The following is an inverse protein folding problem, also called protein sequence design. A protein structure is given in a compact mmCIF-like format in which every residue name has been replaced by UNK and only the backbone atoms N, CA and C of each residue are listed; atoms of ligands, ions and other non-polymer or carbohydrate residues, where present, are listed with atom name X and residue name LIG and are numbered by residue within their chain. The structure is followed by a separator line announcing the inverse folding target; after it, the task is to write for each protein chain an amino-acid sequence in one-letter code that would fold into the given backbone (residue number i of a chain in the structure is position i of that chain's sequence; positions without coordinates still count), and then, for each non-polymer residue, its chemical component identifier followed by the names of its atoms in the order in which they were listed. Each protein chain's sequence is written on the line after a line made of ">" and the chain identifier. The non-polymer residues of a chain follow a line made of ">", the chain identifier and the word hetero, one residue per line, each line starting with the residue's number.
data_IF_156586328787
#
_entry.id   IF_156586328787
#
_cell.length_a   1.000
_cell.length_b   1.000
_cell.length_c   1.000
_cell.angle_alpha   90.00
_cell.angle_beta   90.00
_cell.angle_gamma   90.00
#
_symmetry.space_group_name_H-M   'P 1'
#
loop_
_entity.id
_entity.type
_entity.pdbx_description
1 polymer ?
#
# COMPACT_ATOMS: atom_id res chain seq x y z
N UNK A 1 2.09 -21.03 -35.33
CA UNK A 1 1.85 -20.04 -34.04
C UNK A 1 0.71 -19.27 -34.96
N UNK A 2 -0.34 -19.26 -34.09
CA UNK A 2 -1.49 -18.08 -34.55
C UNK A 2 -0.82 -16.56 -34.35
N UNK A 3 -1.27 -15.60 -35.50
CA UNK A 3 -0.89 -14.35 -35.03
C UNK A 3 -1.05 -13.66 -33.80
N UNK A 4 -2.30 -13.88 -32.76
CA UNK A 4 -2.74 -13.84 -31.59
C UNK A 4 -1.88 -14.49 -30.47
N UNK A 5 -1.19 -15.55 -30.62
CA UNK A 5 0.30 -15.97 -29.63
C UNK A 5 1.33 -15.21 -29.72
N UNK A 6 1.25 -13.90 -30.48
CA UNK A 6 2.86 -13.15 -30.87
C UNK A 6 2.76 -12.46 -29.40
N UNK A 7 4.07 -12.46 -28.72
CA UNK A 7 4.10 -11.62 -27.26
C UNK A 7 5.11 -10.46 -27.53
N UNK A 8 4.41 -9.53 -27.35
CA UNK A 8 4.61 -7.91 -27.10
C UNK A 8 5.26 -7.87 -25.92
N UNK A 9 5.38 -7.91 -25.09
CA UNK A 9 6.14 -7.27 -23.58
C UNK A 9 6.15 -8.77 -22.97
N UNK A 10 7.37 -8.63 -22.36
CA UNK A 10 7.58 -10.08 -21.02
C UNK A 10 8.38 -9.02 -20.15
N UNK A 11 7.99 -9.82 -17.99
CA UNK A 11 9.15 -9.54 -17.53
C UNK A 11 8.68 -10.81 -16.80
N UNK A 12 9.56 -12.04 -17.33
CA UNK A 12 9.69 -13.30 -16.71
C UNK A 12 9.93 -13.41 -14.82
N UNK A 13 10.01 -14.05 -13.99
CA UNK A 13 8.44 -14.98 -14.15
C UNK A 13 7.49 -14.10 -13.70
N UNK A 14 7.06 -12.93 -14.19
CA UNK A 14 5.54 -12.28 -13.47
C UNK A 14 4.66 -12.29 -14.61
N UNK A 15 5.26 -11.33 -15.94
CA UNK A 15 3.97 -10.84 -16.39
C UNK A 15 4.11 -10.89 -18.29
N UNK A 16 3.18 -11.65 -19.17
CA UNK A 16 3.83 -11.54 -20.64
C UNK A 16 2.40 -11.35 -20.67
N UNK A 17 2.50 -10.54 -22.27
CA UNK A 17 1.22 -9.38 -22.64
C UNK A 17 1.49 -10.27 -24.14
N UNK A 18 0.40 -10.78 -24.71
CA UNK A 18 0.44 -11.11 -25.87
C UNK A 18 -0.46 -9.67 -27.43
N UNK A 19 0.21 -9.99 -28.66
CA UNK A 19 -0.49 -9.08 -28.98
C UNK A 19 -1.87 -9.27 -29.55
N UNK A 20 -3.02 -10.05 -29.05
CA UNK A 20 -4.15 -9.99 -28.66
C UNK A 20 -4.71 -9.39 -27.37
N UNK A 21 -3.41 -8.95 -26.76
CA UNK A 21 -4.25 -8.06 -25.61
C UNK A 21 -4.81 -8.86 -24.34
N UNK A 22 -4.27 -10.27 -24.63
CA UNK A 22 -4.07 -11.28 -23.45
C UNK A 22 -2.92 -11.19 -22.56
N UNK A 23 -3.42 -11.08 -21.43
CA UNK A 23 -2.11 -10.78 -20.20
C UNK A 23 -2.20 -12.15 -19.51
N UNK A 24 -0.59 -11.99 -19.18
CA UNK A 24 -0.68 -13.60 -18.17
C UNK A 24 0.13 -13.09 -17.01
N UNK A 25 -0.20 -13.65 -16.24
CA UNK A 25 0.53 -13.43 -14.59
C UNK A 25 0.24 -14.79 -13.92
N UNK A 26 1.81 -14.92 -13.58
CA UNK A 26 2.63 -15.97 -13.59
C UNK A 26 2.43 -16.48 -12.01
N UNK A 27 2.00 -15.36 -10.97
CA UNK A 27 2.15 -15.21 -9.96
C UNK A 27 0.60 -14.86 -8.97
N UNK A 28 0.15 -14.84 -10.40
CA UNK A 28 -1.24 -14.19 -9.34
C UNK A 28 -2.38 -15.29 -9.25
N UNK A 29 -1.45 -16.65 -9.77
CA UNK A 29 -2.91 -17.29 -9.67
C UNK A 29 -3.78 -18.54 -8.93
N UNK A 30 -3.02 -17.97 -7.05
CA UNK A 30 -3.13 -18.77 -6.05
C UNK A 30 -3.97 -17.73 -5.43
N UNK A 31 -5.55 -17.66 -5.16
CA UNK A 31 -5.80 -16.99 -3.90
C UNK A 31 -6.59 -18.03 -3.02
N UNK A 32 -6.64 -17.58 -1.72
CA UNK A 32 -7.52 -17.79 -0.25
C UNK A 32 -8.70 -17.20 -0.18
N UNK A 33 -9.56 -18.00 0.02
CA UNK A 33 -11.47 -17.27 0.18
C UNK A 33 -10.93 -17.00 1.95
N UNK A 34 -11.67 -15.82 1.49
CA UNK A 34 -12.01 -15.11 3.01
C UNK A 34 -12.52 -16.32 4.33
N UNK A 35 -11.95 -16.09 4.85
CA UNK A 35 -12.21 -17.41 6.20
C UNK A 35 -12.17 -16.51 7.70
N UNK A 36 -12.05 -17.35 8.90
CA UNK A 36 -11.23 -17.13 9.73
C UNK A 36 -10.02 -17.93 9.97
N UNK A 37 -8.80 -17.03 10.11
CA UNK A 37 -7.74 -17.72 10.22
C UNK A 37 -7.59 -18.52 11.82
N UNK A 38 -7.35 -19.70 11.91
CA UNK A 38 -6.88 -20.56 13.04
C UNK A 38 -6.04 -19.82 13.78
N UNK A 39 -4.75 -19.32 13.37
CA UNK A 39 -3.82 -18.66 13.81
C UNK A 39 -3.71 -17.56 14.62
N UNK A 40 -4.72 -16.59 14.14
CA UNK A 40 -4.56 -15.18 14.31
C UNK A 40 -5.99 -15.29 15.31
N UNK A 41 -6.89 -15.74 14.67
CA UNK A 41 -8.34 -15.19 15.22
C UNK A 41 -8.90 -14.33 14.19
N UNK A 42 -8.70 -13.69 13.27
CA UNK A 42 -8.64 -13.02 12.47
C UNK A 42 -9.73 -13.23 11.59
N UNK A 43 -10.73 -12.49 10.98
CA UNK A 43 -12.16 -13.31 10.42
C UNK A 43 -12.03 -11.96 9.37
N UNK A 44 -11.94 -12.51 7.48
CA UNK A 44 -12.47 -11.62 6.47
C UNK A 44 -13.11 -12.15 5.83
N UNK A 45 -13.44 -11.31 5.13
CA UNK A 45 -14.93 -11.01 3.94
C UNK A 45 -14.59 -10.32 2.99
N UNK A 46 -14.67 -10.72 1.83
CA UNK A 46 -14.83 -9.66 0.71
C UNK A 46 -16.11 -9.07 0.28
N UNK A 47 -15.56 -7.54 -0.28
CA UNK A 47 -16.78 -6.60 -0.59
C UNK A 47 -16.57 -5.62 -1.79
N UNK A 48 -17.72 -5.39 -2.60
CA UNK A 48 -17.31 -4.58 -3.76
C UNK A 48 -17.54 -3.24 -3.27
N UNK A 49 -16.85 -2.44 -3.89
CA UNK A 49 -16.92 -1.02 -3.31
C UNK A 49 -17.38 -0.27 -4.65
N UNK A 50 -16.69 -0.24 -5.95
CA UNK A 50 -17.85 -0.25 -6.97
C UNK A 50 -18.23 -1.08 -8.08
N UNK A 51 -19.46 -0.99 -7.97
CA UNK A 51 -20.04 -2.01 -8.54
C UNK A 51 -19.70 -2.50 -10.15
N UNK A 52 -19.62 -0.78 -11.26
CA UNK A 52 -19.24 -0.17 -12.26
C UNK A 52 -18.01 -0.86 -12.88
N UNK A 53 -16.76 -0.61 -12.04
CA UNK A 53 -15.81 -0.92 -12.18
C UNK A 53 -14.96 -2.10 -11.46
N UNK A 54 -15.87 -2.69 -10.78
CA UNK A 54 -15.88 -4.03 -9.84
C UNK A 54 -14.53 -4.16 -9.19
N UNK A 55 -14.47 -2.84 -8.67
CA UNK A 55 -13.58 -2.35 -7.63
C UNK A 55 -13.66 -3.11 -6.31
N UNK A 56 -13.03 -3.53 -5.08
CA UNK A 56 -13.13 -4.50 -4.08
C UNK A 56 -12.48 -4.51 -3.18
N UNK A 57 -12.59 -5.05 -1.85
CA UNK A 57 -11.33 -5.41 -1.25
C UNK A 57 -12.15 -6.40 -0.07
N UNK A 58 -10.93 -6.95 0.41
CA UNK A 58 -10.93 -8.16 1.37
C UNK A 58 -10.78 -7.25 2.61
N UNK A 59 -11.83 -7.47 3.82
CA UNK A 59 -11.82 -6.67 4.85
C UNK A 59 -11.58 -7.83 5.82
N UNK A 60 -11.41 -7.09 7.23
CA UNK A 60 -10.18 -8.47 7.85
C UNK A 60 -10.36 -7.16 9.67
N UNK A 61 -10.89 -8.27 10.29
CA UNK A 61 -11.66 -7.65 11.71
C UNK A 61 -11.05 -9.01 12.28
N UNK A 62 -9.98 -8.14 13.46
CA UNK A 62 -9.66 -8.94 15.02
C UNK A 62 -10.45 -9.92 15.30
N UNK A 63 -10.20 -10.80 16.26
CA UNK A 63 -11.10 -11.41 17.66
C UNK A 63 -11.06 -9.90 18.39
N UNK A 64 -11.95 -9.50 18.70
CA UNK A 64 -12.38 -8.15 19.82
C UNK A 64 -13.14 -8.81 21.26
N UNK A 65 -13.30 -10.31 21.27
CA UNK A 65 -13.61 -10.40 22.47
C UNK A 65 -14.73 -10.33 22.29
N UNK A 66 -15.13 -10.39 23.97
CA UNK A 66 -16.82 -10.25 24.47
C UNK A 66 -17.18 -8.42 24.36
N UNK A 67 -15.81 -8.04 25.16
CA UNK A 67 -16.04 -6.56 25.02
C UNK A 67 -16.64 -5.89 23.73
N UNK A 68 -17.56 -5.68 23.30
CA UNK A 68 -17.73 -5.66 22.15
C UNK A 68 -18.22 -4.18 22.05
N UNK A 69 -18.19 -3.28 22.74
CA UNK A 69 -18.24 -1.72 22.40
C UNK A 69 -16.64 -1.08 21.93
N UNK A 70 -15.35 -1.47 21.68
CA UNK A 70 -14.76 -1.02 21.44
C UNK A 70 -14.43 -0.61 20.05
N UNK A 71 -14.61 0.53 19.54
CA UNK A 71 -14.50 0.61 18.20
C UNK A 71 -12.25 0.86 18.18
N UNK A 72 -11.98 0.48 17.09
CA UNK A 72 -10.45 0.16 16.91
C UNK A 72 -10.44 1.10 15.59
N UNK A 73 -8.43 1.14 15.34
CA UNK A 73 -8.51 1.78 14.11
C UNK A 73 -8.47 1.39 13.04
N UNK A 74 -8.96 2.02 11.96
CA UNK A 74 -9.11 1.14 10.45
C UNK A 74 -7.42 1.79 9.72
N UNK A 75 -7.15 0.65 8.96
CA UNK A 75 -5.99 0.75 8.06
C UNK A 75 -6.50 0.40 6.46
N UNK A 76 -6.34 1.09 5.91
CA UNK A 76 -6.68 1.09 3.91
C UNK A 76 -5.23 0.67 3.57
N UNK A 77 -5.34 -0.91 3.05
CA UNK A 77 -3.78 -1.00 2.60
C UNK A 77 -4.14 -1.46 1.49
N UNK A 78 -2.81 -1.14 0.35
CA UNK A 78 -2.78 -1.06 -0.50
C UNK A 78 -1.48 -2.41 -0.89
N UNK A 79 -1.79 -3.29 -1.66
CA UNK A 79 -0.61 -4.16 -2.27
C UNK A 79 0.35 -3.64 -2.96
N UNK A 80 1.65 -4.08 -3.38
CA UNK A 80 2.29 -4.05 -4.32
C UNK A 80 2.34 -4.42 -5.15
N UNK A 81 3.41 -4.93 -6.50
CA UNK A 81 3.67 -5.32 -7.39
C UNK A 81 3.04 -4.77 -8.58
N UNK A 82 4.15 -3.45 -8.51
CA UNK A 82 4.80 -2.57 -9.36
C UNK A 82 3.33 -2.23 -10.69
N UNK A 83 2.03 -2.38 -10.11
CA UNK A 83 0.55 -1.42 -10.35
C UNK A 83 0.53 -2.82 -11.90
N UNK A 84 0.81 -3.42 -12.18
CA UNK A 84 0.57 -4.63 -13.00
C UNK A 84 0.58 -6.32 -12.45
N UNK A 85 1.04 -6.88 -11.46
CA UNK A 85 0.38 -7.84 -10.51
C UNK A 85 0.15 -7.78 -9.17
N UNK A 86 -0.47 -8.75 -8.69
CA UNK A 86 -1.18 -8.96 -7.23
C UNK A 86 -2.34 -8.68 -7.02
N UNK A 87 -2.85 -9.20 -5.98
CA UNK A 87 -4.32 -8.75 -5.81
C UNK A 87 -4.49 -9.42 -3.83
N UNK A 88 -5.32 -9.09 -3.32
CA UNK A 88 -5.37 -9.09 -2.01
C UNK A 88 -5.74 -10.23 -1.52
N UNK A 89 -6.18 -11.21 -2.69
CA UNK A 89 -6.51 -12.37 -2.16
C UNK A 89 -5.42 -13.37 -2.42
N UNK A 90 -4.51 -12.78 -2.25
CA UNK A 90 -3.10 -13.78 -3.16
C UNK A 90 -2.78 -14.27 -1.33
N UNK A 91 -2.54 -15.56 -1.64
CA UNK A 91 -2.01 -16.43 -0.09
C UNK A 91 -0.68 -15.34 1.03
N UNK A 92 -0.02 -14.91 -0.15
CA UNK A 92 1.38 -13.83 0.98
C UNK A 92 0.33 -12.25 1.41
N UNK A 93 -0.14 -11.68 0.66
CA UNK A 93 -0.74 -10.90 1.57
C UNK A 93 -1.82 -11.07 2.35
N UNK A 94 -2.60 -12.09 2.28
CA UNK A 94 -3.79 -12.39 3.15
C UNK A 94 -3.38 -12.84 4.57
N UNK A 95 -1.94 -13.90 4.60
CA UNK A 95 -1.35 -14.38 5.60
C UNK A 95 -0.71 -12.67 6.20
N UNK A 96 -0.17 -12.04 5.68
CA UNK A 96 0.42 -10.85 5.83
C UNK A 96 -0.74 -9.91 7.35
N UNK A 97 -1.52 -9.94 6.36
CA UNK A 97 -2.50 -8.98 6.98
C UNK A 97 -3.43 -9.49 7.99
N UNK A 98 -3.43 -10.85 8.31
CA UNK A 98 -4.21 -11.76 9.00
C UNK A 98 -3.09 -11.42 10.46
N UNK A 99 -1.67 -11.65 10.23
CA UNK A 99 -0.66 -11.19 11.84
C UNK A 99 -0.67 -9.88 11.77
N UNK A 100 -0.69 -8.81 10.93
CA UNK A 100 -0.98 -7.43 11.14
C UNK A 100 -1.78 -6.93 11.29
N UNK A 101 -3.50 -7.41 11.43
CA UNK A 101 -4.68 -7.15 12.34
C UNK A 101 -4.58 -7.37 13.26
N UNK A 102 -4.22 -8.88 13.88
CA UNK A 102 -4.17 -9.37 15.07
C UNK A 102 -3.43 -8.77 15.90
N UNK A 103 -2.01 -8.22 15.43
CA UNK A 103 -1.24 -7.37 16.47
C UNK A 103 -0.98 -6.04 16.57
N UNK A 104 -1.80 -5.70 15.42
CA UNK A 104 -1.82 -3.66 15.17
C UNK A 104 -3.35 -3.57 16.14
N UNK A 105 -4.16 -4.75 15.94
CA UNK A 105 -5.43 -4.56 16.62
C UNK A 105 -6.33 -3.72 16.02
N UNK A 106 -6.40 -3.74 14.37
CA UNK A 106 -7.07 -2.83 13.77
C UNK A 106 -8.05 -3.47 12.63
N UNK A 107 -9.25 -2.73 12.48
CA UNK A 107 -9.44 -3.06 11.37
C UNK A 107 -8.87 -2.77 9.66
N UNK A 108 -8.57 -4.13 8.89
CA UNK A 108 -8.00 -3.84 8.11
C UNK A 108 -8.91 -4.07 6.89
N UNK A 109 -8.79 -2.84 5.40
CA UNK A 109 -9.28 -2.51 4.09
C UNK A 109 -8.27 -2.82 3.20
N UNK A 110 -7.99 -4.11 2.73
CA UNK A 110 -7.13 -4.57 1.58
C UNK A 110 -7.43 -4.41 0.34
N UNK A 111 -7.30 -3.35 -0.67
CA UNK A 111 -8.07 -2.92 -2.09
C UNK A 111 -7.54 -3.34 -2.91
N UNK A 112 -8.55 -4.19 -3.18
CA UNK A 112 -8.12 -4.76 -4.83
C UNK A 112 -8.68 -3.56 -5.97
N UNK A 113 -7.81 -3.08 -6.08
CA UNK A 113 -6.96 -1.99 -7.55
C UNK A 113 -6.97 -2.62 -8.76
N UNK A 114 -7.15 -2.16 -10.13
CA UNK A 114 -7.12 -2.53 -11.19
C UNK A 114 -5.89 -2.35 -11.58
N UNK A 115 -5.21 -3.01 -12.44
CA UNK A 115 -3.69 -3.86 -12.59
C UNK A 115 -3.90 -2.91 -14.28
N UNK A 116 -2.44 -2.53 -14.49
CA UNK A 116 -2.25 -2.02 -15.62
C UNK A 116 -1.44 -3.37 -16.50
N UNK A 117 -1.38 -3.83 -18.05
CA UNK A 117 -1.63 -2.51 -18.83
C UNK A 117 -3.60 -2.80 -19.12
N UNK A 118 -4.52 -3.29 -18.60
CA UNK A 118 -5.31 -3.41 -18.85
C UNK A 118 -6.30 -2.15 -18.33
N UNK A 119 -6.10 -1.59 -17.38
CA UNK A 119 -6.26 -0.47 -16.58
C UNK A 119 -5.16 -0.03 -16.42
N UNK A 120 -4.48 0.65 -17.30
CA UNK A 120 -2.98 1.57 -17.00
C UNK A 120 -3.49 2.99 -15.91
N UNK A 121 -2.41 3.39 -15.03
CA UNK A 121 -2.22 5.04 -14.25
C UNK A 121 -2.98 5.99 -15.53
N UNK A 122 -4.15 6.75 -14.50
CA UNK A 122 -4.67 6.52 -12.91
C UNK A 122 -5.28 5.62 -12.35
N UNK A 123 -5.48 4.46 -13.00
CA UNK A 123 -6.86 3.55 -12.39
C UNK A 123 -6.82 3.36 -11.45
N UNK A 124 -5.22 2.73 -10.94
CA UNK A 124 -5.00 2.06 -9.65
C UNK A 124 -5.27 3.29 -8.63
N UNK A 125 -4.88 4.37 -9.17
CA UNK A 125 -5.20 5.92 -7.55
C UNK A 125 -6.51 5.91 -7.63
N UNK A 126 -7.49 5.95 -8.89
CA UNK A 126 -8.67 6.61 -8.63
C UNK A 126 -9.81 5.30 -7.82
N UNK A 127 -9.42 3.78 -8.38
CA UNK A 127 -9.68 3.24 -7.59
C UNK A 127 -9.83 2.85 -5.72
N UNK A 128 -8.44 3.53 -5.34
CA UNK A 128 -7.95 3.66 -4.10
C UNK A 128 -8.52 5.23 -3.70
N UNK A 129 -8.82 5.43 -4.59
CA UNK A 129 -9.45 6.75 -3.84
C UNK A 129 -11.04 6.84 -3.59
N UNK A 130 -11.31 5.64 -4.55
CA UNK A 130 -12.83 5.58 -4.41
C UNK A 130 -13.17 4.56 -3.61
N UNK A 131 -12.09 3.59 -3.20
CA UNK A 131 -11.97 3.11 -1.72
C UNK A 131 -11.81 3.69 -0.46
N UNK A 132 -11.10 4.56 -0.44
CA UNK A 132 -10.94 5.38 0.76
C UNK A 132 -11.99 6.73 1.04
N UNK A 133 -12.86 6.78 0.36
CA UNK A 133 -13.79 7.45 0.54
C UNK A 133 -14.84 6.53 0.67
N UNK A 134 -14.93 5.43 0.12
CA UNK A 134 -15.78 4.30 0.73
C UNK A 134 -15.84 4.20 2.14
N UNK A 135 -14.23 3.90 2.31
CA UNK A 135 -14.19 3.57 3.87
C UNK A 135 -15.05 4.60 4.63
N UNK A 136 -14.25 5.94 4.31
CA UNK A 136 -14.59 7.16 5.14
C UNK A 136 -16.65 7.52 5.35
N UNK A 137 -17.36 6.76 4.12
CA UNK A 137 -18.68 7.17 4.44
C UNK A 137 -18.97 6.47 5.44
N UNK A 138 -18.69 5.90 6.03
CA UNK A 138 -19.00 4.54 7.32
C UNK A 138 -18.80 5.47 8.69
N UNK A 139 -18.08 6.44 8.54
CA UNK A 139 -18.00 7.56 9.38
C UNK A 139 -19.16 7.97 10.22
N UNK A 140 -19.46 8.24 11.98
CA UNK A 140 -20.36 9.62 11.94
C UNK A 140 -21.38 8.90 11.67
N UNK A 141 -21.89 8.00 11.38
CA UNK A 141 -23.22 7.42 11.58
C UNK A 141 -24.15 7.27 10.22
N UNK A 142 -23.10 6.89 9.11
CA UNK A 142 -22.39 7.49 7.71
C UNK A 142 -23.92 6.59 7.03
N UNK A 143 -24.40 6.68 5.69
CA UNK A 143 -24.41 5.57 4.46
C UNK A 143 -23.88 4.42 4.04
N UNK A 144 -22.56 4.28 4.86
CA UNK A 144 -21.47 3.42 4.95
C UNK A 144 -22.39 1.81 4.90
N UNK A 145 -22.40 0.82 3.65
CA UNK A 145 -23.32 -0.20 3.68
C UNK A 145 -22.62 -1.28 4.90
N UNK A 146 -21.03 -1.11 4.88
CA UNK A 146 -20.73 -2.35 5.83
C UNK A 146 -20.84 -2.51 7.02
N UNK A 147 -21.84 -3.19 7.95
CA UNK A 147 -21.29 -3.19 9.35
C UNK A 147 -20.27 -3.46 9.89
N UNK A 148 -19.09 -4.22 9.06
CA UNK A 148 -17.87 -4.44 10.13
C UNK A 148 -17.28 -2.88 10.59
N UNK A 149 -17.44 -1.87 9.17
CA UNK A 149 -16.76 -0.81 9.34
C UNK A 149 -17.85 0.04 10.49
N UNK A 150 -19.55 0.11 10.47
CA UNK A 150 -19.96 0.97 10.90
C UNK A 150 -19.87 0.90 12.58
N UNK A 151 -19.77 -0.83 12.66
CA UNK A 151 -19.98 -1.32 14.31
C UNK A 151 -18.42 -1.13 14.75
N UNK A 152 -17.35 -1.93 14.45
CA UNK A 152 -15.67 -1.93 14.79
C UNK A 152 -15.00 -0.75 14.33
N UNK A 153 -15.15 -0.32 13.56
CA UNK A 153 -14.10 0.88 13.25
C UNK A 153 -14.13 2.32 14.26
N UNK A 154 -13.30 2.55 14.23
CA UNK A 154 -13.12 4.16 14.83
C UNK A 154 -11.90 4.94 13.87
N UNK A 155 -12.83 5.98 13.03
CA UNK A 155 -12.68 6.37 11.78
C UNK A 155 -11.88 7.89 12.35
N UNK A 156 -11.39 7.94 13.56
CA UNK A 156 -10.54 9.27 14.01
C UNK A 156 -9.25 8.59 14.06
N UNK A 157 -8.81 7.82 13.67
CA UNK A 157 -8.02 6.51 14.17
C UNK A 157 -7.66 5.76 12.24
N UNK A 158 -7.71 6.62 11.40
CA UNK A 158 -7.47 5.76 9.99
C UNK A 158 -6.00 5.96 9.14
N UNK A 159 -5.66 5.18 9.24
CA UNK A 159 -4.05 4.83 8.76
C UNK A 159 -4.23 4.31 7.58
N UNK A 160 -2.98 4.68 6.39
CA UNK A 160 -2.69 4.07 5.23
C UNK A 160 -1.50 3.47 5.29
N UNK A 161 -1.20 2.08 4.56
CA UNK A 161 -0.46 1.36 4.59
C UNK A 161 0.13 1.22 3.12
N UNK A 162 1.26 0.21 2.63
CA UNK A 162 1.28 -0.26 1.55
C UNK A 162 2.63 -0.72 1.53
N UNK A 163 2.94 -1.58 0.04
CA UNK A 163 4.00 -2.31 -0.12
C UNK A 163 4.74 -1.62 -1.27
N UNK A 164 5.83 -1.54 -2.02
CA UNK A 164 6.55 -0.58 -3.09
C UNK A 164 5.22 -0.18 -3.84
N UNK A 165 4.49 -0.60 -5.19
CA UNK A 165 3.64 0.13 -5.83
C UNK A 165 2.20 0.49 -4.88
N UNK A 166 1.81 -0.93 -3.79
CA UNK A 166 1.07 0.06 -2.38
C UNK A 166 1.82 1.32 -2.01
N UNK A 167 2.81 1.04 -1.35
CA UNK A 167 3.50 2.08 -0.58
C UNK A 167 3.35 3.68 -1.92
N UNK A 168 3.29 3.53 -3.18
CA UNK A 168 3.32 4.63 -3.87
C UNK A 168 2.05 5.20 -3.93
N UNK A 169 1.34 4.12 -3.96
CA UNK A 169 -0.84 4.32 -4.01
C UNK A 169 -0.72 4.98 -2.39
N UNK A 170 -0.57 4.63 -1.35
CA UNK A 170 -0.91 4.81 -0.30
C UNK A 170 0.11 6.93 -0.06
N UNK A 171 0.91 7.06 -0.42
CA UNK A 171 2.04 8.01 -0.65
C UNK A 171 0.70 9.07 -1.39
N UNK A 172 0.29 9.01 -2.41
CA UNK A 172 -0.70 10.02 -3.33
C UNK A 172 -1.83 9.68 -2.82
N UNK A 173 -2.32 8.85 -2.21
CA UNK A 173 -4.01 9.07 -1.01
C UNK A 173 -3.28 10.25 0.13
N UNK A 174 -2.34 10.19 0.80
CA UNK A 174 -2.26 10.83 1.68
C UNK A 174 -2.00 12.25 1.18
N UNK A 175 -1.61 12.31 0.11
CA UNK A 175 -1.51 14.17 -0.93
C UNK A 175 -2.57 14.46 -1.21
N UNK A 176 -3.65 13.24 -1.40
CA UNK A 176 -4.84 14.08 -2.20
C UNK A 176 -5.81 14.30 -0.94
N UNK A 177 -5.81 13.25 0.03
CA UNK A 177 -6.30 13.66 1.66
C UNK A 177 -5.60 15.31 1.70
N UNK A 178 -5.16 15.56 1.72
CA UNK A 178 -4.61 16.87 2.17
C UNK A 178 -4.69 18.25 1.24
N UNK A 179 -5.14 17.82 0.04
CA UNK A 179 -5.36 18.91 -1.31
C UNK A 179 -7.17 18.78 -1.21
N UNK A 180 -8.20 17.65 -0.91
CA UNK A 180 -9.20 17.40 -1.17
C UNK A 180 -10.07 17.26 0.11
N UNK A 181 -9.24 16.88 1.34
CA UNK A 181 -9.99 16.37 2.45
C UNK A 181 -10.46 14.86 2.18
N UNK A 182 -11.04 14.53 3.24
CA UNK A 182 -11.93 13.05 3.13
C UNK A 182 -13.87 14.19 3.82
N UNK A 183 -14.70 12.96 3.52
CA UNK A 183 -15.87 13.54 3.87
C UNK A 183 -15.96 13.00 5.51
N UNK A 184 -17.23 13.73 5.88
CA UNK A 184 -17.65 13.73 7.22
C UNK A 184 -16.46 13.38 8.68
N UNK A 185 -15.42 14.27 7.91
CA UNK A 185 -14.24 14.84 8.88
C UNK A 185 -13.37 13.84 9.43
N UNK A 186 -13.43 12.92 8.64
CA UNK A 186 -12.47 11.88 9.08
C UNK A 186 -10.73 12.30 8.03
N UNK A 187 -10.20 11.84 8.82
CA UNK A 187 -8.45 12.52 9.00
C UNK A 187 -7.93 11.53 8.98
N UNK A 188 -6.51 11.57 7.78
CA UNK A 188 -6.06 9.96 7.91
C UNK A 188 -4.80 10.73 8.96
N UNK A 189 -4.56 9.84 10.13
CA UNK A 189 -3.37 9.91 11.28
C UNK A 189 -2.00 9.60 10.54
N UNK A 190 -1.81 8.55 9.97
CA UNK A 190 -0.42 7.96 9.74
C UNK A 190 -0.49 7.06 8.73
N UNK A 191 0.87 7.12 7.74
CA UNK A 191 0.78 6.26 6.91
C UNK A 191 2.20 5.32 7.28
N UNK A 192 1.98 4.70 6.71
CA UNK A 192 3.18 3.50 6.51
C UNK A 192 3.55 3.03 4.46
N UNK A 193 4.80 3.20 4.56
CA UNK A 193 5.58 3.16 3.32
C UNK A 193 6.49 2.24 3.40
N UNK A 194 6.40 0.65 3.46
CA UNK A 194 7.35 -0.29 2.94
C UNK A 194 7.52 -0.72 1.89
N UNK A 195 8.94 -0.37 1.67
CA UNK A 195 9.91 -0.21 0.31
C UNK A 195 8.64 1.21 -0.60
N UNK A 196 8.91 2.12 -0.69
CA UNK A 196 8.37 2.93 -1.62
C UNK A 196 8.70 2.79 -3.05
N UNK A 197 7.48 2.36 -3.68
CA UNK A 197 8.13 2.52 -5.23
C UNK A 197 8.48 4.10 -5.46
N UNK A 198 9.14 4.28 -5.39
CA UNK A 198 9.76 5.61 -6.53
C UNK A 198 10.84 5.34 -7.32
N UNK A 199 11.12 5.90 -8.42
CA UNK A 199 12.04 6.41 -9.63
C UNK A 199 12.64 7.70 -9.65
N UNK A 200 12.92 8.07 -10.44
CA UNK A 200 13.85 9.03 -10.88
C UNK A 200 14.80 9.08 -11.71
N UNK A 201 15.19 10.39 -12.96
CA UNK A 201 16.66 9.65 -13.49
C UNK A 201 17.61 10.76 -12.84
N UNK A 202 17.90 11.27 -11.83
CA UNK A 202 19.02 11.78 -11.26
C UNK A 202 19.58 10.49 -10.56
N UNK A 203 20.93 10.24 -10.64
CA UNK A 203 21.85 9.13 -10.23
C UNK A 203 22.11 9.18 -8.80
N UNK A 204 21.31 7.97 -8.17
CA UNK A 204 21.52 7.45 -6.64
C UNK A 204 22.45 6.18 -6.65
N UNK A 205 23.36 5.79 -5.55
CA UNK A 205 23.89 5.12 -5.22
C UNK A 205 23.18 3.56 -5.30
N UNK A 206 22.29 3.28 -4.72
CA UNK A 206 21.60 2.11 -4.47
C UNK A 206 20.87 1.91 -6.05
N UNK A 207 21.24 2.52 -7.10
CA UNK A 207 20.37 2.25 -7.86
C UNK A 207 21.13 1.14 -8.48
N UNK A 208 22.60 1.39 -8.50
CA UNK A 208 23.93 1.11 -9.24
C UNK A 208 24.37 -0.56 -8.74
N UNK A 209 23.58 -1.29 -7.42
CA UNK A 209 23.16 -1.96 -6.22
C UNK A 209 22.94 -3.04 -7.62
N UNK A 210 21.79 -3.31 -8.23
CA UNK A 210 21.39 -3.74 -9.18
C UNK A 210 20.85 -3.55 -10.41
N UNK A 211 21.65 -2.72 -11.59
CA UNK A 211 21.44 -2.32 -12.59
C UNK A 211 19.84 -2.57 -13.35
N UNK A 212 19.91 -4.38 -13.59
CA UNK A 212 19.09 -5.57 -14.06
C UNK A 212 17.68 -4.75 -13.37
N UNK A 213 17.58 -4.74 -11.81
CA UNK A 213 16.35 -4.61 -11.57
C UNK A 213 15.91 -3.40 -11.45
N UNK A 214 16.66 -2.00 -11.47
CA UNK A 214 16.55 -0.79 -11.75
C UNK A 214 15.63 -0.83 -13.35
N UNK A 215 16.02 -1.30 -14.21
CA UNK A 215 15.95 -1.14 -15.57
C UNK A 215 14.04 -2.20 -15.87
N UNK A 216 14.26 -3.11 -15.00
CA UNK A 216 13.42 -4.17 -15.42
C UNK A 216 12.31 -2.98 -14.34
N UNK A 217 12.25 -2.20 -13.18
CA UNK A 217 11.20 -1.35 -12.37
C UNK A 217 10.80 -0.23 -13.62
N UNK A 218 11.59 0.20 -14.51
CA UNK A 218 11.30 1.67 -15.43
C UNK A 218 10.68 0.69 -16.24
N UNK A 219 10.47 -0.23 -16.94
CA UNK A 219 10.09 -1.49 -17.69
C UNK A 219 8.55 -1.30 -17.00
N UNK A 220 8.27 -1.81 -15.80
CA UNK A 220 7.04 -1.49 -15.19
C UNK A 220 6.61 -0.35 -15.09
N UNK A 221 7.38 0.52 -14.80
CA UNK A 221 6.46 2.08 -14.49
C UNK A 221 5.92 2.14 -15.90
N UNK A 222 6.89 1.88 -16.86
CA UNK A 222 6.21 2.51 -18.62
C UNK A 222 4.96 1.46 -19.12
N UNK A 223 5.06 -0.12 -18.38
CA UNK A 223 4.03 -0.31 -18.73
C UNK A 223 2.73 0.04 -18.13
N UNK A 224 2.83 0.44 -16.92
CA UNK A 224 2.07 0.88 -15.73
C UNK A 224 1.40 2.38 -16.21
N UNK A 225 2.48 3.29 -16.91
CA UNK A 225 1.80 4.76 -17.23
C UNK A 225 2.72 5.13 -18.69
N UNK A 226 1.72 4.20 -19.67
CA UNK A 226 2.16 4.49 -21.21
C UNK A 226 2.19 6.08 -21.46
N UNK A 227 1.84 6.80 -21.11
CA UNK A 227 0.93 7.90 -21.08
C UNK A 227 2.37 8.91 -20.38
N UNK A 228 2.99 8.64 -19.27
CA UNK A 228 4.22 9.83 -18.86
C UNK A 228 5.03 10.05 -19.97
N UNK A 229 5.13 11.03 -19.96
CA UNK A 229 5.98 12.03 -21.28
C UNK A 229 7.47 11.99 -20.26
N UNK A 230 7.77 12.75 -19.21
CA UNK A 230 8.53 12.34 -18.25
C UNK A 230 8.93 11.08 -17.88
N UNK A 231 8.86 9.90 -18.02
CA UNK A 231 9.03 8.47 -18.17
C UNK A 231 9.13 8.57 -16.32
N UNK A 232 10.37 8.27 -15.97
CA UNK A 232 10.46 7.68 -14.61
C UNK A 232 10.77 9.42 -13.63
N UNK A 233 10.81 10.64 -14.30
CA UNK A 233 10.43 11.79 -14.04
C UNK A 233 9.24 12.38 -13.46
N UNK A 234 8.20 11.41 -13.80
CA UNK A 234 6.57 11.80 -13.41
C UNK A 234 6.37 11.98 -12.43
N UNK A 235 5.67 12.82 -11.87
CA UNK A 235 5.50 12.92 -10.54
C UNK A 235 4.27 12.06 -9.75
N UNK A 236 3.93 11.06 -10.62
CA UNK A 236 2.99 9.71 -9.92
C UNK A 236 4.32 8.43 -9.83
N UNK A 237 5.37 8.79 -10.20
CA UNK A 237 6.51 7.88 -9.99
C UNK A 237 7.77 8.20 -9.03
N UNK A 238 7.77 9.24 -9.48
CA UNK A 238 8.63 10.69 -8.81
C UNK A 238 8.00 11.69 -7.90
N UNK A 239 8.16 11.79 -6.04
CA UNK A 239 7.46 12.60 -5.76
C UNK A 239 8.67 13.81 -5.41
N UNK A 240 9.59 13.63 -6.23
CA UNK A 240 10.61 14.42 -5.66
C UNK A 240 11.10 15.53 -6.66
N UNK A 241 10.60 15.13 -7.88
CA UNK A 241 10.80 15.29 -9.50
C UNK A 241 9.91 16.97 -9.27
N UNK A 242 10.52 17.61 -10.49
CA UNK A 242 9.87 19.03 -10.73
C UNK A 242 8.57 19.30 -11.41
N UNK A 243 7.56 20.17 -10.64
CA UNK A 243 6.01 19.82 -11.01
C UNK A 243 5.11 18.90 -10.50
N UNK A 244 5.86 18.03 -9.32
CA UNK A 244 5.26 17.35 -8.04
C UNK A 244 4.57 18.18 -7.31
N UNK A 245 3.47 17.73 -6.79
CA UNK A 245 2.88 18.60 -5.46
C UNK A 245 3.57 18.96 -4.46
N UNK A 246 3.79 20.02 -3.91
CA UNK A 246 4.58 20.29 -2.33
C UNK A 246 4.32 18.96 -1.26
N UNK A 247 5.16 18.67 -1.03
CA UNK A 247 5.09 17.43 0.15
C UNK A 247 4.41 18.44 1.67
N UNK A 248 4.39 19.46 1.48
CA UNK A 248 3.96 20.21 2.71
C UNK A 248 2.44 20.04 2.79
N UNK A 249 1.87 19.71 1.50
CA UNK A 249 0.54 19.72 1.55
C UNK A 249 -0.31 18.09 2.20
N UNK A 250 1.10 17.29 2.52
CA UNK A 250 0.17 15.93 2.93
C UNK A 250 -0.61 15.68 4.03
N UNK A 251 -1.81 15.37 4.21
CA UNK A 251 -2.85 15.20 4.37
C UNK A 251 -2.74 14.21 5.85
N UNK A 252 -1.71 13.95 6.40
CA UNK A 252 -1.69 13.12 7.69
C UNK A 252 -1.20 13.83 8.39
N UNK A 253 -0.07 13.16 9.80
CA UNK A 253 0.07 13.28 10.96
C UNK A 253 1.18 12.79 11.24
N UNK A 254 1.64 11.96 10.54
CA UNK A 254 2.84 11.11 11.01
C UNK A 254 3.13 9.53 9.47
N UNK A 255 4.12 9.71 9.24
CA UNK A 255 4.67 8.70 8.27
C UNK A 255 6.04 7.93 8.79
N UNK A 256 5.92 6.86 8.61
CA UNK A 256 7.17 5.55 8.19
C UNK A 256 7.27 5.18 7.35
N UNK A 257 8.53 5.24 6.91
CA UNK A 257 9.19 4.84 5.75
C UNK A 257 9.97 3.47 6.22
N UNK A 258 10.11 2.28 5.62
CA UNK A 258 10.79 1.31 5.46
C UNK A 258 11.70 1.33 4.60
N UNK A 259 12.57 1.03 4.45
CA UNK A 259 13.62 0.75 3.34
C UNK A 259 14.65 -0.35 3.77
N UNK A 260 15.38 -0.43 2.72
CA UNK A 260 16.60 -2.08 2.93
C UNK A 260 17.91 -1.49 2.21
N UNK A 261 18.57 -2.09 2.70
CA UNK A 261 20.19 -1.37 2.70
C UNK A 261 20.49 -2.04 0.97
N UNK A 262 19.91 -2.86 1.00
CA UNK A 262 20.49 -3.73 -0.38
C UNK A 262 19.47 -3.69 -1.94
N UNK A 263 18.04 -2.36 -1.70
CA UNK A 263 16.85 -2.41 -2.35
C UNK A 263 17.37 -1.52 -3.47
N UNK A 264 17.29 -1.31 -4.91
CA UNK A 264 17.79 -0.43 -5.03
C UNK A 264 16.88 0.80 -5.27
N UNK A 265 15.83 0.70 -4.66
CA UNK A 265 14.78 1.41 -4.34
C UNK A 265 15.34 2.84 -3.15
N UNK A 266 16.24 2.32 -2.45
CA UNK A 266 16.55 2.55 -0.76
C UNK A 266 16.95 4.07 -0.65
N UNK A 267 17.47 4.76 -1.84
CA UNK A 267 18.39 5.86 -1.35
C UNK A 267 17.04 7.10 -1.81
N UNK A 268 16.11 6.03 -3.11
CA UNK A 268 14.98 7.47 -2.83
C UNK A 268 13.77 7.64 -1.78
N UNK A 269 13.98 6.36 -1.16
CA UNK A 269 13.09 5.97 -0.19
C UNK A 269 13.89 6.70 1.05
N UNK A 270 14.90 7.21 1.23
CA UNK A 270 15.55 8.41 2.37
C UNK A 270 15.47 9.65 1.53
N UNK A 271 15.84 9.88 0.56
CA UNK A 271 15.72 11.16 -0.11
C UNK A 271 14.17 11.87 0.00
N UNK A 272 13.21 10.94 0.23
CA UNK A 272 11.87 11.44 0.19
C UNK A 272 11.57 11.48 1.56
N UNK A 273 12.09 10.88 2.67
CA UNK A 273 12.79 11.01 4.31
C UNK A 273 12.83 12.28 4.31
N UNK A 274 14.29 12.73 4.18
CA UNK A 274 14.90 14.44 3.97
C UNK A 274 14.04 14.89 3.88
N UNK A 275 13.31 14.89 2.30
CA UNK A 275 12.40 16.02 1.90
C UNK A 275 11.29 16.10 2.67
N UNK A 276 10.68 15.27 3.11
CA UNK A 276 9.63 15.40 4.41
C UNK A 276 9.74 16.16 5.50
N UNK A 277 11.11 15.56 6.27
CA UNK A 277 11.36 16.67 7.52
C UNK A 277 11.69 17.68 7.11
N UNK A 278 12.24 18.51 5.78
CA UNK A 278 12.69 19.47 5.72
C UNK A 278 11.13 20.00 5.15
N UNK A 279 10.41 20.21 4.71
CA UNK A 279 9.01 20.77 3.64
C UNK A 279 7.68 20.31 4.40
N UNK A 280 7.25 19.27 5.16
CA UNK A 280 5.89 18.65 5.61
C UNK A 280 6.22 18.88 7.42
N UNK A 281 5.09 19.37 7.88
CA UNK A 281 4.69 19.82 9.40
C UNK A 281 5.03 18.76 10.56
N UNK A 282 4.65 17.53 9.44
CA UNK A 282 4.31 15.80 10.40
C UNK A 282 5.61 15.18 11.20
N UNK A 283 5.59 14.39 11.36
CA UNK A 283 6.53 13.58 12.12
C UNK A 283 6.66 12.40 11.00
N UNK A 284 8.39 12.33 10.83
CA UNK A 284 8.42 11.26 9.60
C UNK A 284 9.91 10.46 10.38
N UNK A 285 9.72 9.11 10.64
CA UNK A 285 10.28 7.61 11.07
C UNK A 285 10.75 6.97 9.36
N UNK A 286 12.58 6.97 9.69
CA UNK A 286 13.03 6.02 8.68
C UNK A 286 13.41 4.64 9.21
N UNK A 287 12.84 3.60 8.59
CA UNK A 287 12.85 2.12 9.46
C UNK A 287 14.13 1.67 8.76
N UNK A 288 14.95 1.10 8.62
CA UNK A 288 15.98 0.23 7.87
C UNK A 288 16.59 -0.96 8.18
N UNK A 289 16.43 -1.84 6.95
CA UNK A 289 16.77 -3.17 7.32
C UNK A 289 17.54 -3.46 6.74
N UNK A 290 18.79 -4.21 6.95
CA UNK A 290 19.99 -4.65 6.04
C UNK A 290 20.05 -6.42 5.93
N UNK A 291 20.46 -6.80 4.46
CA UNK A 291 20.38 -8.14 4.62
C UNK A 291 19.51 -8.67 3.82
N UNK A 292 18.06 -8.12 3.08
CA UNK A 292 16.85 -8.43 2.90
C UNK A 292 16.51 -7.92 1.43
N UNK A 293 15.93 -8.79 0.39
CA UNK A 293 15.57 -8.00 -0.71
C UNK A 293 14.31 -7.25 -0.66
N UNK A 294 13.75 -6.83 -1.40
CA UNK A 294 12.55 -6.54 -1.72
C UNK A 294 11.45 -7.18 -1.66
N UNK A 295 10.45 -6.23 -0.53
CA UNK A 295 9.24 -7.04 -0.23
C UNK A 295 9.54 -8.69 0.65
N UNK A 296 11.00 -8.89 1.13
CA UNK A 296 11.39 -10.10 2.06
C UNK A 296 10.10 -10.54 3.06
N UNK A 297 9.48 -9.65 3.52
CA UNK A 297 8.65 -10.26 4.63
C UNK A 297 7.20 -10.80 3.91
N UNK A 298 7.09 -11.17 2.74
CA UNK A 298 6.02 -12.22 2.51
C UNK A 298 7.05 -13.06 2.42
N UNK A 299 7.98 -13.32 1.71
CA UNK A 299 8.96 -14.59 1.54
C UNK A 299 9.08 -15.79 2.67
N UNK A 300 9.93 -14.45 3.69
CA UNK A 300 10.44 -14.73 4.90
C UNK A 300 9.91 -14.42 5.92
N UNK A 301 8.36 -14.61 5.96
CA UNK A 301 7.52 -13.38 7.08
C UNK A 301 8.49 -13.86 8.94
N UNK A 302 8.47 -15.10 8.75
CA UNK A 302 9.24 -15.84 10.16
C UNK A 302 10.81 -15.46 10.74
N UNK A 303 11.59 -14.85 9.52
CA UNK A 303 12.71 -13.97 9.61
C UNK A 303 12.91 -13.36 10.99
N UNK A 304 13.88 -13.20 11.73
CA UNK A 304 13.91 -12.29 12.72
C UNK A 304 13.38 -10.67 12.46
N UNK A 305 13.90 -9.95 11.02
CA UNK A 305 14.35 -8.94 10.73
C UNK A 305 12.53 -8.97 10.18
N UNK A 306 12.00 -9.81 9.33
CA UNK A 306 10.54 -9.32 8.95
C UNK A 306 9.41 -9.08 10.62
N UNK A 307 9.87 -9.94 11.41
CA UNK A 307 9.12 -9.98 12.66
C UNK A 307 9.43 -8.62 13.32
N UNK A 308 10.62 -8.33 13.33
CA UNK A 308 11.19 -6.86 13.85
C UNK A 308 10.83 -5.21 12.99
N UNK A 309 10.78 -5.72 11.49
CA UNK A 309 9.81 -4.64 10.88
C UNK A 309 8.14 -4.21 11.36
N UNK A 310 7.66 -5.80 11.27
CA UNK A 310 6.11 -5.56 11.74
C UNK A 310 5.99 -5.09 13.15
N UNK A 311 7.39 -5.23 14.22
CA UNK A 311 6.89 -4.81 15.31
C UNK A 311 7.21 -3.25 15.32
N UNK A 312 7.92 -2.85 14.52
CA UNK A 312 8.60 -1.27 14.44
C UNK A 312 6.84 -1.10 13.60
N UNK A 313 6.12 -1.45 13.25
CA UNK A 313 4.86 -1.14 12.32
C UNK A 313 4.32 -0.63 13.48
N UNK A 314 3.79 -2.32 13.91
CA UNK A 314 2.38 -2.01 15.01
C UNK A 314 2.82 -1.19 16.41
N UNK A 315 4.14 -0.58 16.38
CA UNK A 315 4.83 -0.04 17.18
C UNK A 315 4.13 1.68 16.98
N UNK A 316 4.48 1.68 15.57
CA UNK A 316 4.09 2.99 15.02
C UNK A 316 2.83 3.00 14.85
N UNK A 317 1.42 2.28 14.38
CA UNK A 317 0.10 2.04 14.77
C UNK A 317 -0.51 2.57 15.97
N UNK A 318 0.21 1.94 17.26
CA UNK A 318 -0.36 1.86 18.38
C UNK A 318 0.23 3.15 19.16
N UNK A 319 0.76 4.15 18.90
CA UNK A 319 1.64 5.38 19.69
C UNK A 319 0.92 6.12 20.16
N UNK A 320 -0.52 6.00 20.45
CA UNK A 320 -1.39 6.50 21.49
C UNK A 320 -1.30 6.09 22.75
N UNK A 321 -0.93 5.17 22.90
CA UNK A 321 -1.03 3.98 24.00
C UNK A 321 -0.23 4.82 25.14
N UNK A 322 1.28 5.20 24.44
CA UNK A 322 2.35 5.77 25.32
C UNK A 322 2.45 7.29 26.04
N UNK A 323 1.85 7.60 25.78
CA UNK A 323 1.60 9.21 26.45
C UNK A 323 0.34 8.95 27.70
N UNK A 324 -0.83 8.62 27.91
CA UNK A 324 -1.53 8.67 28.64
C UNK A 324 -1.06 7.79 30.12
N UNK A 325 0.01 7.03 29.49
CA UNK A 325 0.71 6.36 30.74
C UNK A 325 1.91 6.79 31.53
N UNK A 326 1.97 7.56 31.80
CA UNK A 326 2.98 9.02 32.34
C UNK A 326 2.63 9.74 32.98
N UNK A 327 0.81 9.73 33.52
CA UNK A 327 0.20 10.52 34.31
C UNK A 327 -0.45 9.58 35.62
N UNK A 328 0.01 9.15 36.06
CA UNK A 328 -0.33 8.40 37.48
C UNK A 328 0.68 8.33 38.62
#
# INVERSE_FOLDING_TARGET
>A
MDAEDEIVFELLPLIRIYKSGRVERYQDNETVPASVDPATGVSSKDVVIVAETGVSARLYVPDLGGDGQRRIPVLVYFHGGAFCIGNPFMPMFHNYLNSLVARAHVVAVSVNYRLAPEHPIPAAYEDSWKALRWVASHANGGPGPDRWLADHADFDRLFLAGDSAGANIAHHMAMRVGAEGLERGVHVQRVVLVHPYFLGSEPVESAAINPEMTARLERFWKLACPTAVAGVDDPMINPLADGAPSLAGMGCKRVLVCVLAEDVLRDRGRAYCHRLREKWWGEVELYETDGKGHTFHFLDPTCEEALAQDRAICCFLDRERTRESVIE
#
